data_IF_444836250315
#
_entry.id   IF_444836250315
#
_cell.length_a   1.000
_cell.length_b   1.000
_cell.length_c   1.000
_cell.angle_alpha   90.00
_cell.angle_beta   90.00
_cell.angle_gamma   90.00
#
_symmetry.space_group_name_H-M   'P 1'
#
loop_
_entity.id
_entity.type
_entity.pdbx_description
1 polymer ?
#
# COMPACT_ATOMS: atom_id res chain seq x y z
N UNK A 1 -17.17 -20.23 -6.37
CA UNK A 1 -16.73 -18.99 -5.80
C UNK A 1 -17.90 -18.03 -5.46
N UNK A 2 -17.74 -17.34 -4.31
CA UNK A 2 -18.92 -17.09 -3.77
C UNK A 2 -19.72 -15.92 -4.64
N UNK A 3 -20.96 -16.09 -4.86
CA UNK A 3 -21.86 -14.91 -5.88
C UNK A 3 -22.67 -13.89 -4.92
N UNK A 4 -22.56 -14.15 -3.32
CA UNK A 4 -22.99 -12.85 -2.42
C UNK A 4 -21.94 -12.47 -2.12
N UNK A 5 -22.49 -11.24 -1.78
CA UNK A 5 -20.93 -9.88 -1.33
C UNK A 5 -22.34 -9.15 -0.51
N UNK A 6 -21.66 -9.19 0.99
CA UNK A 6 -22.35 -7.70 1.55
C UNK A 6 -21.49 -7.25 2.07
N UNK A 7 -21.53 -5.79 2.22
CA UNK A 7 -21.37 -4.78 2.86
C UNK A 7 -21.12 -4.95 4.45
N UNK A 8 -20.12 -4.90 5.16
CA UNK A 8 -20.27 -5.18 7.05
C UNK A 8 -20.05 -4.05 7.38
N UNK A 9 -18.97 -2.79 6.69
CA UNK A 9 -18.93 -1.68 7.52
C UNK A 9 -18.79 -0.19 6.61
N UNK A 10 -19.35 0.62 7.00
CA UNK A 10 -19.05 2.21 5.89
C UNK A 10 -19.00 3.14 7.14
N UNK A 11 -18.06 3.62 6.73
CA UNK A 11 -17.59 5.24 7.16
C UNK A 11 -17.81 6.53 6.22
N UNK A 12 -18.62 7.35 6.69
CA UNK A 12 -18.84 8.61 6.21
C UNK A 12 -17.54 9.66 5.96
N UNK A 13 -17.08 10.05 4.73
CA UNK A 13 -15.72 11.04 5.03
C UNK A 13 -16.34 12.02 5.19
N UNK A 14 -15.84 12.45 6.18
CA UNK A 14 -15.59 14.26 6.69
C UNK A 14 -14.87 15.21 5.89
N UNK A 15 -15.11 16.01 4.84
CA UNK A 15 -14.31 17.03 4.21
C UNK A 15 -14.49 18.29 5.57
N UNK A 16 -12.88 18.82 5.76
CA UNK A 16 -13.13 19.59 6.94
C UNK A 16 -13.92 20.32 7.13
N UNK A 17 -14.63 21.31 5.62
CA UNK A 17 -15.29 22.11 5.48
C UNK A 17 -16.83 21.63 6.03
N UNK A 18 -17.10 20.12 6.15
CA UNK A 18 -18.29 20.00 6.57
C UNK A 18 -18.00 20.10 7.77
N UNK A 19 -17.07 19.79 8.91
CA UNK A 19 -17.17 19.50 10.34
C UNK A 19 -16.92 21.21 11.11
N UNK A 20 -16.71 22.21 10.06
CA UNK A 20 -16.73 23.55 10.73
C UNK A 20 -17.86 24.24 10.50
N UNK A 21 -19.49 23.05 9.90
CA UNK A 21 -20.51 23.55 9.43
C UNK A 21 -21.14 22.55 10.36
N UNK A 22 -21.67 22.17 11.41
CA UNK A 22 -22.21 21.31 12.42
C UNK A 22 -23.60 21.53 12.03
N UNK A 23 -24.54 22.59 11.82
CA UNK A 23 -25.77 22.76 11.48
C UNK A 23 -25.78 21.63 9.80
N UNK A 24 -25.20 22.06 9.10
CA UNK A 24 -25.17 21.43 7.70
C UNK A 24 -24.86 19.39 7.97
N UNK A 25 -24.29 19.05 9.01
CA UNK A 25 -23.72 17.65 9.46
C UNK A 25 -25.21 17.34 10.25
N UNK A 26 -26.01 18.11 10.92
CA UNK A 26 -26.93 17.33 11.79
C UNK A 26 -28.14 17.56 11.07
N UNK A 27 -28.34 18.21 9.92
CA UNK A 27 -29.26 18.13 9.01
C UNK A 27 -29.43 17.20 7.73
N UNK A 28 -27.97 16.76 7.79
CA UNK A 28 -27.79 15.51 7.16
C UNK A 28 -27.60 13.61 7.79
N UNK A 29 -28.32 14.08 9.04
CA UNK A 29 -28.35 13.28 10.34
C UNK A 29 -27.02 12.49 10.51
N UNK A 30 -25.94 13.70 10.45
CA UNK A 30 -24.40 12.90 10.80
C UNK A 30 -24.66 12.98 12.78
N UNK A 31 -24.16 11.77 13.43
CA UNK A 31 -24.22 11.69 15.06
C UNK A 31 -23.11 12.65 15.18
N UNK A 32 -23.25 13.39 16.23
CA UNK A 32 -22.94 14.59 16.37
C UNK A 32 -21.44 14.26 17.14
N UNK A 33 -21.26 12.78 17.59
CA UNK A 33 -19.46 12.35 18.00
C UNK A 33 -18.82 11.92 16.87
N UNK A 34 -19.47 11.64 15.63
CA UNK A 34 -18.84 11.16 14.18
C UNK A 34 -18.85 12.47 13.94
N UNK A 35 -19.04 14.01 13.74
CA UNK A 35 -18.55 14.92 13.51
C UNK A 35 -17.34 15.61 13.80
N UNK A 36 -16.23 14.89 13.30
CA UNK A 36 -14.38 15.16 13.67
C UNK A 36 -14.06 14.59 11.92
N UNK A 37 -13.03 15.43 12.15
CA UNK A 37 -11.82 15.01 11.03
C UNK A 37 -11.37 13.96 10.90
N UNK A 38 -11.78 13.59 9.89
CA UNK A 38 -10.74 11.68 9.85
C UNK A 38 -10.40 11.69 8.35
N UNK A 39 -9.12 11.64 8.34
CA UNK A 39 -8.80 10.92 7.16
C UNK A 39 -9.23 9.83 6.51
N UNK A 40 -9.33 9.45 5.42
CA UNK A 40 -9.99 8.57 4.66
C UNK A 40 -9.02 7.03 5.04
N UNK A 41 -8.29 6.75 5.60
CA UNK A 41 -7.08 6.19 6.05
C UNK A 41 -7.13 5.72 7.21
N UNK A 42 -7.73 6.90 8.28
CA UNK A 42 -7.77 6.55 9.77
C UNK A 42 -9.17 5.90 9.59
N UNK A 43 -10.01 6.37 8.54
CA UNK A 43 -11.58 5.03 8.59
C UNK A 43 -11.34 4.28 8.19
N UNK A 44 -10.30 3.76 7.48
CA UNK A 44 -9.90 2.53 6.55
C UNK A 44 -9.90 1.83 7.59
N UNK A 45 -8.40 2.41 8.52
CA UNK A 45 -7.87 1.54 10.06
C UNK A 45 -8.87 1.18 10.77
N UNK A 46 -9.58 2.05 11.22
CA UNK A 46 -10.98 2.03 12.00
C UNK A 46 -12.18 0.75 11.60
N UNK A 47 -12.55 0.96 10.83
CA UNK A 47 -13.33 -0.23 9.64
C UNK A 47 -12.22 -1.49 10.22
N UNK A 48 -11.30 -1.83 9.76
CA UNK A 48 -10.46 -3.52 9.94
C UNK A 48 -10.43 -3.32 11.30
N UNK A 49 -9.96 -2.47 12.07
CA UNK A 49 -9.77 -2.66 13.90
C UNK A 49 -10.73 -3.07 14.49
N UNK A 50 -12.01 -2.61 13.95
CA UNK A 50 -13.71 -3.24 14.33
C UNK A 50 -14.11 -4.17 13.63
N UNK A 51 -13.31 -4.70 12.25
CA UNK A 51 -13.64 -6.34 12.29
C UNK A 51 -12.92 -7.50 12.83
N UNK A 52 -11.45 -6.93 13.28
CA UNK A 52 -10.57 -7.52 14.31
C UNK A 52 -11.18 -8.05 15.77
N UNK A 53 -11.96 -6.71 15.92
CA UNK A 53 -12.15 -6.67 17.55
C UNK A 53 -13.69 -7.83 17.39
N UNK A 54 -14.87 -7.36 16.58
CA UNK A 54 -15.79 -8.43 16.62
C UNK A 54 -15.44 -9.97 16.05
N UNK A 55 -14.49 -10.27 15.79
CA UNK A 55 -13.79 -11.69 15.67
C UNK A 55 -14.68 -11.74 13.78
N UNK A 56 -14.63 -10.88 12.92
CA UNK A 56 -15.36 -11.17 11.93
C UNK A 56 -13.69 -11.88 10.76
N UNK A 57 -14.10 -13.20 10.11
CA UNK A 57 -13.13 -13.85 9.88
C UNK A 57 -12.36 -13.42 8.36
N UNK A 58 -11.58 -13.08 7.87
CA UNK A 58 -10.97 -12.79 6.68
C UNK A 58 -9.75 -13.52 6.65
N UNK A 59 -9.12 -13.25 5.47
CA UNK A 59 -7.67 -14.06 5.17
C UNK A 59 -6.45 -12.96 4.58
N UNK A 60 -7.50 -11.57 4.04
CA UNK A 60 -6.14 -10.89 4.09
C UNK A 60 -7.06 -9.32 3.41
N UNK A 61 -6.47 -8.07 3.23
CA UNK A 61 -7.00 -7.00 2.92
C UNK A 61 -6.34 -6.23 1.59
N UNK A 62 -7.78 -6.26 1.01
CA UNK A 62 -7.21 -5.97 -0.26
C UNK A 62 -7.16 -4.08 -0.69
N UNK A 63 -6.83 -3.22 -1.27
CA UNK A 63 -7.08 -1.68 -1.08
C UNK A 63 -6.55 -1.53 -2.51
N UNK A 64 -7.11 -0.07 -3.05
CA UNK A 64 -6.65 0.40 -4.26
C UNK A 64 -5.63 1.11 -3.98
N UNK A 65 -5.22 1.86 -5.33
CA UNK A 65 -3.90 2.62 -5.02
C UNK A 65 -4.31 4.09 -4.71
N UNK A 66 -5.22 4.37 -4.27
CA UNK A 66 -5.27 5.54 -3.56
C UNK A 66 -4.69 5.20 -1.90
N UNK A 67 -4.85 4.62 -1.49
CA UNK A 67 -4.48 3.45 -0.56
C UNK A 67 -3.42 2.81 -0.06
N UNK A 68 -2.91 2.33 -1.01
CA UNK A 68 -1.71 1.61 -1.46
C UNK A 68 -0.41 2.52 -1.39
N UNK A 69 -1.00 3.98 -2.35
CA UNK A 69 -0.04 4.95 -1.67
C UNK A 69 0.35 5.63 -0.35
N UNK A 70 -0.36 5.04 0.85
CA UNK A 70 0.05 5.94 2.14
C UNK A 70 0.91 4.46 2.77
N UNK A 71 2.20 4.93 3.09
CA UNK A 71 3.32 4.17 3.64
C UNK A 71 2.74 3.80 4.81
N UNK A 72 2.17 4.81 5.38
CA UNK A 72 1.80 4.74 7.02
C UNK A 72 0.72 3.48 7.41
N UNK A 73 -0.61 3.66 6.37
CA UNK A 73 -1.50 2.94 6.20
C UNK A 73 -0.92 1.17 6.37
N UNK A 74 -0.24 1.14 5.45
CA UNK A 74 0.76 -0.15 4.94
C UNK A 74 1.54 -0.68 6.26
N UNK A 75 2.50 0.05 6.80
CA UNK A 75 2.92 -0.01 7.94
C UNK A 75 2.22 -0.99 9.16
N UNK A 76 1.10 0.21 9.07
CA UNK A 76 -0.05 -0.19 10.36
C UNK A 76 -0.94 -1.68 9.78
N UNK A 77 -0.91 -1.79 8.62
CA UNK A 77 -1.07 -3.35 8.91
C UNK A 77 -0.27 -4.79 9.14
N UNK A 78 1.34 -4.21 8.48
CA UNK A 78 2.27 -4.66 8.96
C UNK A 78 2.16 -5.09 10.28
N UNK A 79 2.24 -4.24 11.11
CA UNK A 79 2.30 -3.99 12.54
C UNK A 79 1.17 -4.94 13.17
N UNK A 80 -0.04 -5.07 12.86
CA UNK A 80 -0.97 -5.94 13.23
C UNK A 80 -0.82 -7.29 13.09
N UNK A 81 0.14 -7.70 12.08
CA UNK A 81 0.43 -8.81 11.14
C UNK A 81 -0.74 -9.67 10.37
N UNK A 82 -1.32 -8.63 9.67
CA UNK A 82 -2.08 -8.39 8.58
C UNK A 82 -1.95 -8.72 7.39
N UNK A 83 -2.14 -9.75 6.39
CA UNK A 83 -1.81 -10.07 5.17
C UNK A 83 -2.61 -9.01 4.00
N UNK A 84 -1.88 -8.30 3.51
CA UNK A 84 -2.32 -6.95 2.63
C UNK A 84 -2.31 -7.51 1.08
N UNK A 85 -3.18 -6.57 0.09
CA UNK A 85 -2.66 -6.76 -1.58
C UNK A 85 -2.79 -5.34 -1.33
N UNK A 86 -2.17 -4.61 -1.88
CA UNK A 86 -2.56 -2.86 -2.37
C UNK A 86 -2.30 -2.69 -3.57
N UNK A 87 -2.91 -1.59 -4.77
CA UNK A 87 -2.22 -1.46 -5.54
C UNK A 87 -1.43 -0.22 -5.03
N UNK A 88 0.00 -0.22 -6.11
CA UNK A 88 1.36 1.06 -5.51
C UNK A 88 0.98 2.05 -6.67
N UNK A 89 1.64 3.16 -6.61
CA UNK A 89 2.07 4.02 -7.81
C UNK A 89 3.05 3.39 -8.39
N UNK A 90 3.15 3.32 -9.92
CA UNK A 90 4.44 3.25 -10.37
C UNK A 90 5.80 3.55 -10.39
N UNK A 91 5.97 4.63 -9.39
CA UNK A 91 6.72 5.47 -9.06
C UNK A 91 7.75 5.08 -7.79
N UNK A 92 6.38 4.61 -7.06
CA UNK A 92 7.26 3.67 -5.76
C UNK A 92 8.57 3.49 -5.77
N UNK A 93 9.82 3.52 -4.79
CA UNK A 93 10.57 3.18 -4.58
C UNK A 93 10.81 2.18 -3.99
N UNK A 94 11.21 0.93 -3.96
CA UNK A 94 11.70 -0.25 -3.30
C UNK A 94 13.28 -0.60 -3.54
N UNK A 95 13.36 -1.40 -2.35
CA UNK A 95 15.08 -2.36 -2.38
C UNK A 95 14.82 -3.43 -3.22
N UNK A 96 15.54 -3.88 -4.22
CA UNK A 96 14.87 -5.84 -4.58
C UNK A 96 16.45 -6.38 -3.95
N UNK A 97 17.10 -5.96 -3.22
CA UNK A 97 17.73 -6.85 -1.87
C UNK A 97 17.51 -6.32 -0.53
N UNK A 98 18.23 -7.46 0.73
CA UNK A 98 17.74 -6.52 1.87
C UNK A 98 18.69 -5.62 2.06
N UNK A 99 18.08 -4.44 2.48
CA UNK A 99 19.16 -3.52 2.31
C UNK A 99 20.02 -3.02 4.21
N UNK A 100 21.27 -2.80 3.70
CA UNK A 100 22.11 -2.34 5.26
C UNK A 100 21.81 -1.29 5.41
N UNK A 101 21.14 -0.92 7.05
CA UNK A 101 21.20 0.76 7.42
C UNK A 101 21.84 0.74 8.28
N UNK A 102 23.15 1.92 7.60
CA UNK A 102 24.03 2.40 8.75
C UNK A 102 24.17 3.87 8.84
N UNK A 103 25.14 4.59 9.86
CA UNK A 103 25.76 5.89 9.63
C UNK A 103 26.43 5.67 8.35
N UNK A 104 26.73 6.58 7.46
CA UNK A 104 27.72 6.83 6.12
C UNK A 104 28.74 6.98 6.65
N UNK A 105 30.14 6.38 6.04
CA UNK A 105 31.54 6.84 6.32
C UNK A 105 31.18 8.52 5.76
N UNK A 106 32.53 9.41 6.90
CA UNK A 106 32.68 10.86 6.61
C UNK A 106 33.08 10.97 5.14
N UNK A 107 32.61 11.41 4.36
CA UNK A 107 33.64 11.77 3.02
C UNK A 107 34.39 13.01 3.15
N UNK A 108 35.68 12.87 2.98
CA UNK A 108 36.96 13.90 3.39
C UNK A 108 37.08 14.07 4.41
N UNK A 109 37.99 14.98 4.59
CA UNK A 109 38.69 15.51 6.29
C UNK A 109 38.01 16.91 6.68
N UNK A 110 37.17 18.01 5.97
CA UNK A 110 36.28 18.69 6.68
C UNK A 110 34.84 18.33 6.33
N UNK A 111 34.15 19.28 7.17
CA UNK A 111 32.73 18.88 7.97
C UNK A 111 32.62 18.45 8.62
N UNK A 112 30.88 18.28 9.22
CA UNK A 112 30.74 17.30 10.29
C UNK A 112 30.74 16.04 9.95
N UNK A 113 30.41 14.88 11.50
CA UNK A 113 30.83 13.87 11.27
C UNK A 113 29.16 13.52 10.87
N UNK A 114 29.05 12.58 9.81
CA UNK A 114 27.47 11.86 9.60
C UNK A 114 26.95 11.39 10.72
N UNK A 115 25.26 11.84 10.44
CA UNK A 115 25.03 11.50 11.90
C UNK A 115 23.23 10.68 11.99
N UNK A 116 22.79 11.28 10.37
CA UNK A 116 21.80 10.60 9.60
C UNK A 116 21.66 9.07 9.10
N UNK A 117 21.04 7.39 9.87
CA UNK A 117 21.07 6.74 8.91
C UNK A 117 20.76 6.49 7.75
N UNK A 118 21.29 6.04 7.05
CA UNK A 118 21.15 5.63 5.34
C UNK A 118 21.13 4.08 5.00
N UNK A 119 20.68 3.78 3.75
CA UNK A 119 20.98 2.42 3.37
C UNK A 119 22.38 2.46 2.83
N UNK A 120 23.49 1.45 3.16
CA UNK A 120 24.41 1.74 2.64
C UNK A 120 25.17 0.65 1.87
N UNK A 121 24.43 0.10 1.17
CA UNK A 121 25.02 -1.61 0.58
C UNK A 121 23.91 -1.14 -1.02
N UNK A 122 22.71 -0.56 -1.32
CA UNK A 122 22.18 0.24 -2.45
C UNK A 122 21.53 1.03 -2.44
N UNK A 123 21.05 1.76 -3.79
CA UNK A 123 20.02 2.26 -3.63
C UNK A 123 18.84 2.06 -3.91
N UNK A 124 17.70 2.48 -3.42
CA UNK A 124 16.22 2.36 -3.70
C UNK A 124 15.79 2.48 -5.47
N UNK A 125 15.27 1.83 -5.99
CA UNK A 125 14.65 1.94 -7.38
C UNK A 125 13.30 1.91 -7.53
N UNK A 126 12.82 2.70 -8.63
CA UNK A 126 11.29 3.04 -8.83
C UNK A 126 10.48 1.64 -9.29
N UNK A 127 9.34 1.51 -9.19
CA UNK A 127 8.71 0.20 -9.94
C UNK A 127 8.57 0.21 -11.14
N UNK A 128 8.43 1.34 -12.02
CA UNK A 128 8.78 1.66 -13.40
C UNK A 128 9.89 1.12 -13.82
N UNK A 129 10.95 1.38 -13.22
CA UNK A 129 12.50 1.39 -13.76
C UNK A 129 12.51 -0.24 -13.56
N UNK A 130 11.94 -1.06 -12.33
CA UNK A 130 11.89 -2.46 -12.11
C UNK A 130 11.66 -3.24 -13.12
N UNK A 131 10.42 -2.51 -13.38
CA UNK A 131 9.03 -3.38 -14.47
C UNK A 131 10.04 -3.55 -15.67
N UNK A 132 10.41 -2.45 -16.34
CA UNK A 132 11.47 -2.45 -17.59
C UNK A 132 12.67 -3.42 -17.93
N UNK A 133 12.95 -3.65 -16.22
CA UNK A 133 14.41 -4.43 -16.16
C UNK A 133 14.12 -6.05 -16.09
N UNK A 134 12.76 -6.31 -15.95
CA UNK A 134 12.87 -7.68 -15.72
C UNK A 134 12.28 -8.34 -16.64
N UNK A 135 13.34 -9.50 -16.58
CA UNK A 135 13.21 -10.73 -17.41
C UNK A 135 12.32 -11.69 -16.85
N UNK A 136 12.64 -13.22 -17.64
CA UNK A 136 11.57 -14.24 -17.08
C UNK A 136 9.85 -13.76 -16.76
N UNK A 137 9.22 -13.23 -17.85
CA UNK A 137 7.84 -13.33 -17.75
C UNK A 137 7.16 -14.63 -17.25
N UNK A 138 6.01 -14.60 -16.05
CA UNK A 138 5.29 -16.07 -16.62
C UNK A 138 4.06 -15.59 -17.08
N UNK A 139 3.39 -16.31 -18.49
CA UNK A 139 2.37 -16.19 -18.98
C UNK A 139 0.88 -16.91 -17.59
N UNK A 140 0.26 -16.29 -17.63
CA UNK A 140 -1.35 -16.71 -16.52
C UNK A 140 -2.68 -16.27 -17.02
N UNK A 141 -3.06 -17.25 -16.90
CA UNK A 141 -4.76 -17.03 -17.23
C UNK A 141 -5.45 -16.69 -16.11
N UNK A 142 -6.22 -15.51 -16.26
CA UNK A 142 -6.97 -14.85 -14.70
C UNK A 142 -8.16 -15.30 -14.66
N UNK A 143 -8.83 -14.95 -15.75
CA UNK A 143 -9.79 -15.60 -16.00
C UNK A 143 -11.23 -15.65 -17.58
N UNK A 144 -12.05 -16.50 -17.40
CA UNK A 144 -12.73 -16.86 -18.58
C UNK A 144 -13.32 -15.52 -18.97
N UNK A 145 -13.36 -15.26 -20.01
CA UNK A 145 -14.44 -13.69 -20.65
C UNK A 145 -15.01 -14.59 -21.52
N UNK A 146 -16.01 -13.49 -22.44
CA UNK A 146 -16.59 -14.31 -23.88
C UNK A 146 -16.08 -14.49 -25.01
N UNK A 147 -14.55 -13.75 -24.96
CA UNK A 147 -13.48 -13.18 -25.62
C UNK A 147 -12.21 -14.64 -25.68
N UNK A 148 -12.73 -15.30 -24.82
CA UNK A 148 -11.60 -16.42 -24.46
C UNK A 148 -10.68 -15.78 -23.00
N UNK A 149 -9.66 -16.61 -22.47
CA UNK A 149 -9.37 -16.16 -21.38
C UNK A 149 -8.56 -14.69 -21.77
N UNK A 150 -8.73 -13.86 -19.96
CA UNK A 150 -7.70 -12.79 -19.83
C UNK A 150 -6.46 -13.67 -19.71
N UNK A 151 -5.58 -13.67 -20.28
CA UNK A 151 -3.68 -13.79 -20.05
C UNK A 151 -3.01 -12.66 -20.13
N UNK A 152 -2.42 -12.70 -18.85
CA UNK A 152 -1.31 -11.44 -18.42
C UNK A 152 -0.03 -12.61 -18.56
N UNK A 153 0.98 -11.50 -18.41
CA UNK A 153 2.35 -11.26 -18.47
C UNK A 153 2.75 -11.53 -16.74
N UNK A 154 2.79 -12.02 -16.32
CA UNK A 154 3.56 -11.98 -14.28
C UNK A 154 4.26 -12.03 -13.70
N UNK A 155 4.80 -11.78 -13.35
CA UNK A 155 6.11 -11.47 -11.91
C UNK A 155 5.63 -11.41 -10.42
N UNK A 156 6.48 -12.26 -9.34
CA UNK A 156 6.47 -11.70 -8.14
C UNK A 156 7.47 -11.68 -7.74
N UNK A 157 8.65 -10.59 -7.02
CA UNK A 157 9.69 -10.48 -6.87
C UNK A 157 9.56 -9.58 -5.30
N UNK A 158 10.69 -10.18 -4.32
CA UNK A 158 10.98 -10.10 -3.17
C UNK A 158 11.38 -8.69 -3.37
N UNK A 159 10.52 -7.64 -2.25
CA UNK A 159 11.27 -6.48 -2.18
C UNK A 159 11.20 -5.01 -0.56
N UNK A 160 11.99 -4.76 -0.59
CA UNK A 160 11.79 -3.99 0.78
C UNK A 160 11.16 -2.73 0.51
N UNK A 161 9.95 -2.01 1.10
CA UNK A 161 9.45 -0.67 0.87
C UNK A 161 10.45 0.22 1.58
N UNK A 162 10.14 1.33 0.77
CA UNK A 162 10.88 2.57 1.50
C UNK A 162 10.01 3.73 2.39
N UNK A 163 10.38 3.99 3.68
CA UNK A 163 9.34 4.78 4.09
C UNK A 163 10.67 5.76 4.97
N UNK A 164 10.50 7.10 4.57
CA UNK A 164 11.14 8.24 4.50
C UNK A 164 12.75 8.00 4.52
N UNK A 165 12.97 7.08 3.26
CA UNK A 165 13.85 7.09 3.10
C UNK A 165 14.80 5.70 3.28
N UNK A 166 14.09 5.55 4.36
CA UNK A 166 14.52 3.64 5.06
C UNK A 166 14.16 2.75 4.54
N UNK A 167 14.19 1.92 4.72
CA UNK A 167 13.59 0.33 4.60
C UNK A 167 12.39 -0.01 5.37
N UNK A 168 11.49 -0.48 5.05
CA UNK A 168 10.62 -1.22 6.21
C UNK A 168 11.34 -2.47 6.59
N UNK A 169 11.01 -2.78 7.55
CA UNK A 169 12.08 -4.41 8.45
C UNK A 169 11.58 -5.31 7.50
N UNK A 170 10.53 -5.91 6.97
CA UNK A 170 9.97 -6.48 6.58
C UNK A 170 9.89 -6.72 4.99
N UNK A 171 10.48 -7.79 4.65
CA UNK A 171 10.22 -7.60 3.00
C UNK A 171 8.67 -8.15 2.34
N UNK A 172 7.99 -7.32 1.25
CA UNK A 172 6.69 -8.19 0.36
C UNK A 172 6.90 -8.10 -0.92
N UNK A 173 5.86 -9.14 -1.03
CA UNK A 173 5.98 -9.36 -2.94
C UNK A 173 5.33 -8.54 -3.45
N UNK A 174 6.24 -7.82 -4.39
CA UNK A 174 5.85 -6.62 -5.88
C UNK A 174 5.29 -7.73 -6.25
N UNK A 175 4.21 -7.63 -6.21
CA UNK A 175 3.35 -8.45 -7.89
C UNK A 175 3.14 -7.72 -9.11
N UNK A 176 3.50 -7.65 -10.22
CA UNK A 176 3.84 -6.80 -11.70
C UNK A 176 3.07 -7.89 -12.57
N UNK A 177 1.58 -7.01 -13.10
CA UNK A 177 1.51 -7.50 -14.38
C UNK A 177 1.06 -7.05 -15.73
N UNK A 178 1.70 -7.52 -16.69
CA UNK A 178 1.31 -6.53 -17.72
C UNK A 178 0.59 -7.59 -18.82
N UNK A 179 -0.49 -6.71 -19.50
CA UNK A 179 -1.57 -7.35 -20.35
C UNK A 179 -1.10 -7.86 -21.85
N UNK A 180 -0.96 -9.37 -21.89
CA UNK A 180 -0.38 -10.21 -23.12
C UNK A 180 -0.88 -9.20 -24.14
N UNK A 181 -1.48 -8.47 -24.45
CA UNK A 181 -2.16 -8.32 -25.66
C UNK A 181 -1.85 -6.93 -26.39
N UNK A 182 -1.70 -5.75 -25.34
CA UNK A 182 -0.84 -4.87 -25.34
C UNK A 182 0.45 -4.50 -24.65
N UNK A 183 0.93 -5.27 -24.11
CA UNK A 183 2.28 -5.34 -23.37
C UNK A 183 2.35 -3.78 -22.12
N UNK A 184 1.24 -3.51 -22.05
CA UNK A 184 1.13 -2.10 -20.97
C UNK A 184 0.83 -3.54 -19.54
#
# INVERSE_FOLDING_TARGET
>A
MGEKRILIDERPYLPKKWVTDEERCLKAQIPSEEILFRTKYDLGLEMIDNAIKEGIPFSYVTMDGFYGENPILLTELENRGLTFVADIAIDTKVYVQEPIVGIPEKKGKRGRMPTIPKVLNLSSIRVDSLSSSIERWELIRIQKTERGYKEVYFKAIKVWRSQDELPCENPLWLLISKDAKSGE
#
